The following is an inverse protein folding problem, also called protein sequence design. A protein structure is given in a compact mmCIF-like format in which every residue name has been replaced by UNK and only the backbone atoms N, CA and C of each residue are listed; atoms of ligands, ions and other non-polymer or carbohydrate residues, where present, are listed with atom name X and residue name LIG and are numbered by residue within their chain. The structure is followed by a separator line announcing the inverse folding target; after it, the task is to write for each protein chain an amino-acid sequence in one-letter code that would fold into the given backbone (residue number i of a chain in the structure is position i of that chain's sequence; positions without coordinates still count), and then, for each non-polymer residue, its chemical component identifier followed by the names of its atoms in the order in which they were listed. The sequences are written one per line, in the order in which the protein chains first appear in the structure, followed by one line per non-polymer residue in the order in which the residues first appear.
data_IF_022298780520
#
_entry.id   IF_022298780520
#
_cell.length_a   1.000
_cell.length_b   1.000
_cell.length_c   1.000
_cell.angle_alpha   90.00
_cell.angle_beta   90.00
_cell.angle_gamma   90.00
#
_symmetry.space_group_name_H-M   'P 1'
#
loop_
_entity.id
_entity.type
_entity.pdbx_description
1 polymer ?
#
# COMPACT_ATOMS: atom_id res chain seq x y z
N UNK A 1 -2.64 17.50 10.12
CA UNK A 1 -3.63 18.40 9.06
C UNK A 1 -2.61 18.09 7.91
N UNK A 2 -3.14 17.59 6.48
CA UNK A 2 -2.25 17.65 5.45
C UNK A 2 -2.32 18.54 5.09
N UNK A 3 -1.21 19.26 4.94
CA UNK A 3 -1.06 20.77 4.78
C UNK A 3 -0.66 21.17 3.63
N UNK A 4 -0.86 20.77 2.43
CA UNK A 4 -1.13 21.00 0.58
C UNK A 4 -2.27 19.62 -0.16
N UNK A 5 -2.88 20.48 -0.99
CA UNK A 5 -3.59 19.27 -1.39
C UNK A 5 -3.03 18.21 -2.40
N UNK A 6 -1.46 18.51 -2.74
CA UNK A 6 -0.42 17.11 -2.82
C UNK A 6 -0.23 16.31 -2.02
N UNK A 7 0.14 16.58 -0.85
CA UNK A 7 0.35 15.41 0.12
C UNK A 7 -1.52 15.31 1.20
N UNK A 8 -2.50 15.52 0.78
CA UNK A 8 -3.86 14.76 0.60
C UNK A 8 -3.73 14.17 -0.36
N UNK A 9 -3.65 14.69 -1.71
CA UNK A 9 -3.76 13.38 -2.81
C UNK A 9 -2.81 12.10 -2.63
N UNK A 10 -2.06 12.16 -2.27
CA UNK A 10 -0.88 11.05 -1.85
C UNK A 10 -1.18 10.55 -1.37
N UNK A 11 -1.86 11.15 -0.44
CA UNK A 11 -2.02 10.44 0.88
C UNK A 11 -3.67 9.18 0.62
N UNK A 12 -4.03 9.89 0.01
CA UNK A 12 -5.04 9.51 -0.37
C UNK A 12 -5.21 7.88 -1.37
N UNK A 13 -4.06 7.92 -2.59
CA UNK A 13 -3.58 6.84 -3.14
C UNK A 13 -3.08 5.81 -2.35
N UNK A 14 -1.90 6.19 -1.23
CA UNK A 14 -1.07 5.33 -0.31
C UNK A 14 -2.09 4.69 0.40
N UNK A 15 -3.13 5.34 0.52
CA UNK A 15 -4.78 4.70 1.89
C UNK A 15 -5.14 3.44 0.92
N UNK A 16 -5.35 3.55 -0.41
CA UNK A 16 -5.60 3.03 -1.36
C UNK A 16 -4.91 1.58 -1.55
N UNK A 17 -4.04 1.81 -2.10
CA UNK A 17 -3.14 0.42 -1.91
C UNK A 17 -2.64 0.19 -0.77
N UNK A 18 -2.54 0.60 0.44
CA UNK A 18 -2.37 -0.41 1.26
C UNK A 18 -3.56 -0.86 1.90
N UNK A 19 -4.67 -0.16 2.06
CA UNK A 19 -6.11 -1.02 1.54
C UNK A 19 -5.96 -2.36 0.99
N UNK A 20 -5.57 -2.58 -0.10
CA UNK A 20 -5.78 -3.51 -1.22
C UNK A 20 -4.59 -4.50 -0.90
N UNK A 21 -3.69 -3.68 -0.39
CA UNK A 21 -2.58 -5.15 0.01
C UNK A 21 -2.92 -5.67 1.23
N UNK A 22 -3.61 -5.27 2.27
CA UNK A 22 -4.05 -5.82 3.58
C UNK A 22 -5.35 -6.58 3.36
N UNK A 23 -6.34 -6.35 2.29
CA UNK A 23 -7.03 -7.20 1.71
C UNK A 23 -6.78 -8.39 1.33
N UNK A 24 -6.00 -8.41 0.42
CA UNK A 24 -4.79 -9.30 -0.62
C UNK A 24 -4.78 -10.22 0.57
N UNK A 25 -3.78 -10.05 1.45
CA UNK A 25 -2.97 -10.78 2.65
C UNK A 25 -4.01 -11.12 3.72
N UNK A 26 -5.40 -10.77 3.60
CA UNK A 26 -6.26 -11.19 4.62
C UNK A 26 -7.11 -12.82 3.55
N UNK A 27 -7.33 -12.30 2.43
CA UNK A 27 -8.41 -13.33 1.23
C UNK A 27 -7.36 -14.53 0.73
N UNK A 28 -5.82 -14.31 0.71
CA UNK A 28 -4.91 -15.42 0.48
C UNK A 28 -4.60 -15.75 1.87
N UNK A 29 -5.63 -15.82 2.76
CA UNK A 29 -4.63 -16.36 4.19
C UNK A 29 -3.41 -16.39 4.98
N UNK A 30 -2.81 -15.47 4.21
CA UNK A 30 -1.35 -15.18 4.89
C UNK A 30 -1.22 -14.55 6.11
N UNK A 31 -0.27 -15.15 6.00
CA UNK A 31 0.47 -14.61 7.80
C UNK A 31 1.77 -14.01 7.47
N UNK A 32 2.27 -12.71 8.58
CA UNK A 32 2.90 -11.34 7.75
C UNK A 32 3.90 -12.45 7.48
N UNK A 33 4.89 -13.29 7.69
CA UNK A 33 6.16 -13.82 6.78
C UNK A 33 5.66 -14.46 5.96
N UNK A 34 4.18 -14.65 5.49
CA UNK A 34 4.39 -15.26 3.98
C UNK A 34 4.18 -13.97 3.23
N UNK A 35 3.69 -13.01 3.96
CA UNK A 35 3.36 -11.60 2.44
C UNK A 35 4.82 -11.03 3.06
N UNK A 36 5.32 -11.58 3.60
CA UNK A 36 6.52 -10.63 3.51
C UNK A 36 7.20 -11.26 2.60
N UNK A 37 7.76 -12.81 2.30
CA UNK A 37 8.39 -13.36 0.87
C UNK A 37 7.49 -12.85 -0.28
N UNK A 38 6.23 -12.94 -0.03
CA UNK A 38 5.67 -12.32 -1.94
C UNK A 38 6.00 -11.22 -1.99
N UNK A 39 5.95 -10.14 -1.03
CA UNK A 39 6.02 -8.73 -1.29
C UNK A 39 7.52 -8.11 -1.71
N UNK A 40 8.32 -9.39 -1.05
CA UNK A 40 9.74 -8.87 -1.66
C UNK A 40 10.27 -8.06 -0.12
N UNK A 41 9.97 -8.06 0.75
CA UNK A 41 9.87 -6.93 2.04
C UNK A 41 10.51 -7.74 2.93
N UNK A 42 11.01 -7.34 4.29
CA UNK A 42 10.09 -7.73 5.60
C UNK A 42 10.09 -8.04 6.43
N UNK A 43 9.74 -9.06 7.47
CA UNK A 43 8.06 -8.69 7.76
C UNK A 43 8.31 -7.48 9.11
N UNK A 44 8.84 -7.17 9.48
CA UNK A 44 8.77 -6.06 10.27
C UNK A 44 8.01 -5.12 9.24
N UNK A 45 8.43 -4.80 8.03
CA UNK A 45 7.96 -3.64 7.24
C UNK A 45 6.49 -4.44 6.88
N UNK A 46 6.08 -5.43 6.41
CA UNK A 46 4.50 -6.00 6.50
C UNK A 46 4.11 -5.72 7.80
N UNK A 47 4.31 -5.90 8.65
CA UNK A 47 3.75 -5.46 10.41
C UNK A 47 3.40 -3.91 10.14
N UNK A 48 4.15 -3.23 9.46
CA UNK A 48 3.88 -1.68 9.79
C UNK A 48 2.90 -1.63 8.84
N UNK A 49 2.79 -1.90 7.67
CA UNK A 49 1.68 -2.27 6.76
C UNK A 49 0.42 -2.40 7.52
N UNK A 50 0.29 -3.57 8.10
CA UNK A 50 -0.99 -3.99 8.49
C UNK A 50 -1.52 -3.23 10.03
N UNK A 51 -0.72 -2.69 10.43
CA UNK A 51 -1.00 -1.63 11.88
C UNK A 51 -1.18 0.09 11.09
N UNK A 52 -1.00 -0.03 9.69
CA UNK A 52 -1.52 1.19 8.99
C UNK A 52 -0.88 2.45 9.26
N UNK A 53 0.38 2.00 9.67
CA UNK A 53 1.91 3.09 9.42
C UNK A 53 1.88 3.79 8.00
N UNK A 54 1.20 4.06 7.46
CA UNK A 54 0.92 4.58 5.96
C UNK A 54 1.93 6.09 6.16
N UNK A 55 2.74 6.85 7.24
CA UNK A 55 3.63 7.73 6.60
C UNK A 55 4.83 6.95 6.63
N UNK A 56 5.23 5.97 7.27
CA UNK A 56 6.54 4.91 6.82
C UNK A 56 6.15 4.39 5.56
N UNK A 57 5.18 4.94 4.46
CA UNK A 57 5.35 3.95 2.59
C UNK A 57 5.47 5.48 1.74
N UNK A 58 6.27 4.70 1.07
CA UNK A 58 5.87 5.84 -0.34
C UNK A 58 5.10 4.97 -1.23
N UNK A 59 4.37 5.82 -2.09
CA UNK A 59 3.43 5.53 -3.03
C UNK A 59 4.33 4.41 -4.11
N UNK A 60 5.21 4.71 -4.30
CA UNK A 60 6.31 3.91 -5.17
C UNK A 60 6.46 2.63 -4.78
N UNK A 61 6.88 2.56 -2.98
CA UNK A 61 6.52 1.15 -2.01
C UNK A 61 5.37 0.15 -1.92
N UNK A 62 4.47 0.92 -1.77
CA UNK A 62 3.45 0.27 -2.45
C UNK A 62 2.55 -0.20 -3.86
N UNK A 63 3.20 0.71 -4.36
CA UNK A 63 3.03 0.03 -5.97
C UNK A 63 3.91 -1.32 -5.89
N UNK A 64 4.93 -1.27 -5.81
CA UNK A 64 6.32 -2.17 -5.73
C UNK A 64 5.54 -3.43 -5.44
N UNK A 65 5.22 -3.30 -4.25
CA UNK A 65 4.39 -4.39 -3.15
C UNK A 65 3.14 -5.21 -3.60
N UNK A 66 2.64 -4.15 -4.44
CA UNK A 66 1.21 -4.83 -5.07
C UNK A 66 1.83 -5.93 -6.75
N UNK A 67 2.50 -5.26 -7.03
CA UNK A 67 3.61 -5.35 -8.73
C UNK A 67 3.84 -7.06 -7.68
N UNK A 68 4.36 -7.19 -6.62
CA UNK A 68 4.91 -8.25 -6.26
C UNK A 68 3.90 -9.11 -5.93
N UNK A 69 2.97 -9.14 -5.41
CA UNK A 69 1.51 -9.73 -5.21
C UNK A 69 0.90 -10.04 -6.00
N UNK A 70 1.28 -9.90 -7.86
CA UNK A 70 0.41 -10.23 -8.49
C UNK A 70 -0.83 -9.80 -8.69
N UNK A 71 -0.70 -8.08 -8.20
CA UNK A 71 -1.95 -7.16 -8.58
C UNK A 71 -1.47 -6.02 -9.61
N UNK A 72 -2.64 -5.83 -10.46
CA UNK A 72 -2.44 -5.08 -11.10
C UNK A 72 -2.91 -3.45 -10.85
N UNK A 73 -1.95 -2.43 -10.79
CA UNK A 73 -2.66 -1.13 -10.30
C UNK A 73 -2.72 -0.28 -11.50
N UNK A 74 -4.74 0.49 -11.69
CA UNK A 74 -4.35 1.29 -12.53
C UNK A 74 -4.61 2.75 -11.85
N UNK A 75 -4.37 4.04 -12.40
CA UNK A 75 -4.34 5.35 -11.99
C UNK A 75 -5.02 5.57 -12.87
N UNK A 76 -6.07 6.42 -13.08
CA UNK A 76 -7.20 7.53 -13.08
C UNK A 76 -6.63 8.84 -13.05
N UNK A 77 -6.53 9.92 -14.01
CA UNK A 77 -5.94 11.31 -13.67
C UNK A 77 -7.32 11.96 -14.35
N UNK A 78 -7.68 13.01 -13.42
CA UNK A 78 -8.93 13.85 -13.88
C UNK A 78 -8.55 14.85 -13.25
N UNK A 79 -9.49 16.14 -13.71
CA UNK A 79 -9.23 17.22 -13.12
C UNK A 79 -9.91 17.53 -12.18
N UNK A 80 -9.21 18.53 -11.49
CA UNK A 80 -9.62 18.86 -9.70
C UNK A 80 -10.82 20.00 -9.84
N UNK A 81 -11.59 19.16 -8.82
CA UNK A 81 -12.97 20.35 -8.87
C UNK A 81 -12.84 21.32 -7.74
#
# INVERSE_FOLDING_TARGET
MEDTPAEAENMKLRSMLMMALKDHIDRAGLNQSQAAKLFGVTQPRVSDLMRGKISLFGLDALVNMAAAAGLHVEMRVTVAA
#
